data_IF_093886958737
#
_entry.id   IF_093886958737
#
_cell.length_a   1.000
_cell.length_b   1.000
_cell.length_c   1.000
_cell.angle_alpha   90.00
_cell.angle_beta   90.00
_cell.angle_gamma   90.00
#
_symmetry.space_group_name_H-M   'P 1'
#
loop_
_entity.id
_entity.type
_entity.pdbx_description
1 polymer ?
#
# COMPACT_ATOMS: atom_id res chain seq x y z
N UNK A 1 -17.91 -4.05 7.42
CA UNK A 1 -16.78 -4.38 6.42
C UNK A 1 -15.28 -4.54 6.56
N UNK A 2 -15.01 -4.38 8.42
CA UNK A 2 -13.45 -4.66 8.55
C UNK A 2 -13.64 -6.16 8.38
N UNK A 3 -14.45 -6.44 9.26
CA UNK A 3 -14.21 -8.13 9.67
C UNK A 3 -15.03 -9.09 7.86
N UNK A 4 -15.89 -8.86 7.28
CA UNK A 4 -15.55 -9.37 5.66
C UNK A 4 -14.27 -9.57 5.32
N UNK A 5 -13.28 -8.14 4.80
CA UNK A 5 -12.00 -8.16 4.44
C UNK A 5 -11.26 -9.34 5.01
N UNK A 6 -11.19 -9.68 6.56
CA UNK A 6 -10.60 -10.40 7.30
C UNK A 6 -10.94 -11.86 6.50
N UNK A 7 -11.94 -12.34 6.78
CA UNK A 7 -12.44 -13.55 6.26
C UNK A 7 -12.74 -13.87 4.84
N UNK A 8 -12.89 -12.64 4.26
CA UNK A 8 -12.28 -13.01 2.30
C UNK A 8 -11.65 -12.04 1.79
N UNK A 9 -10.21 -12.23 1.85
CA UNK A 9 -9.17 -11.31 1.63
C UNK A 9 -8.85 -11.32 0.14
N UNK A 10 -8.71 -10.41 -0.90
CA UNK A 10 -8.12 -10.70 -2.08
C UNK A 10 -6.78 -11.35 -1.19
N UNK A 11 -6.51 -12.19 -2.70
CA UNK A 11 -5.06 -12.50 -3.24
C UNK A 11 -4.23 -11.49 -3.68
N UNK A 12 -2.93 -11.14 -2.59
CA UNK A 12 -1.92 -10.93 -3.43
C UNK A 12 -0.26 -10.61 -2.28
N UNK A 13 0.62 -10.02 -2.73
CA UNK A 13 1.96 -10.54 -2.52
C UNK A 13 2.54 -8.84 -2.37
N UNK A 14 1.96 -8.47 -2.01
CA UNK A 14 1.32 -6.99 -1.63
C UNK A 14 2.37 -7.27 -0.24
N UNK A 15 3.62 -6.16 0.50
CA UNK A 15 4.43 -6.73 1.95
C UNK A 15 4.46 -5.17 2.34
N UNK A 16 4.34 -4.23 1.60
CA UNK A 16 4.58 -2.71 1.73
C UNK A 16 3.58 -1.43 1.01
N UNK A 17 3.26 -0.63 1.81
CA UNK A 17 1.73 0.37 1.38
C UNK A 17 2.36 1.76 1.96
N UNK A 18 2.20 2.94 1.07
CA UNK A 18 1.96 4.59 1.47
C UNK A 18 1.83 5.31 0.95
N UNK A 19 1.06 6.71 1.92
CA UNK A 19 -0.01 6.96 1.52
C UNK A 19 0.00 7.89 0.38
N UNK A 20 -0.92 8.19 -1.01
CA UNK A 20 -0.42 9.05 -1.92
C UNK A 20 -0.85 10.34 -1.75
N UNK A 21 -1.52 10.58 -0.44
CA UNK A 21 -2.57 11.65 -0.33
C UNK A 21 -4.07 11.91 -0.77
N UNK A 22 -4.92 12.81 -0.27
CA UNK A 22 -6.48 12.51 -0.71
C UNK A 22 -7.07 11.36 -0.35
N UNK A 23 -6.45 10.38 0.35
CA UNK A 23 -7.12 9.10 1.09
C UNK A 23 -6.45 7.93 -0.03
N UNK A 24 -5.61 8.18 -0.73
CA UNK A 24 -5.30 6.51 -1.22
C UNK A 24 -3.78 6.32 -0.91
N UNK A 25 -3.83 5.28 -0.89
CA UNK A 25 -2.55 4.09 -1.15
C UNK A 25 -1.40 3.67 -2.65
N UNK A 26 -0.70 3.50 -2.28
CA UNK A 26 -0.03 2.79 -2.96
C UNK A 26 0.76 1.38 -2.25
N UNK A 27 0.48 0.35 -2.89
CA UNK A 27 0.75 -0.75 -2.81
C UNK A 27 2.11 -1.23 -3.67
N UNK A 28 2.98 -1.94 -2.38
CA UNK A 28 4.55 -2.52 -2.97
C UNK A 28 4.82 -3.85 -2.83
N UNK A 29 5.28 -4.88 -3.82
CA UNK A 29 5.41 -5.87 -3.59
C UNK A 29 7.26 -5.84 -2.90
N UNK A 30 7.97 -5.11 -3.12
CA UNK A 30 9.41 -4.87 -2.41
C UNK A 30 9.66 -3.63 -1.52
N UNK A 31 10.89 -4.25 -0.67
CA UNK A 31 11.12 -3.05 0.12
C UNK A 31 11.97 -1.51 -1.34
N UNK A 32 12.33 -2.17 -2.03
CA UNK A 32 13.03 -0.95 -3.21
C UNK A 32 11.70 -0.34 -3.95
N UNK A 33 10.94 -1.21 -4.36
CA UNK A 33 9.75 -0.52 -5.11
C UNK A 33 9.30 0.83 -3.96
N UNK A 34 8.55 0.05 -2.58
CA UNK A 34 7.87 1.00 -1.21
C UNK A 34 8.92 2.09 -1.36
N UNK A 35 10.43 2.22 -1.23
CA UNK A 35 11.00 3.15 -1.00
C UNK A 35 11.19 4.57 -2.07
N UNK A 36 11.23 3.77 -3.29
CA UNK A 36 10.77 4.54 -4.79
C UNK A 36 9.26 5.36 -4.58
N UNK A 37 8.18 4.69 -4.26
CA UNK A 37 7.09 5.23 -3.92
C UNK A 37 7.00 5.85 -2.92
N UNK A 38 7.97 5.96 -1.73
CA UNK A 38 7.87 6.38 -0.72
C UNK A 38 8.83 8.45 -1.35
N UNK A 39 9.85 8.03 -1.78
CA UNK A 39 9.87 9.24 -2.46
C UNK A 39 9.37 10.04 -3.62
N UNK A 40 8.33 8.97 -4.49
CA UNK A 40 7.43 9.49 -5.39
C UNK A 40 6.24 10.77 -4.41
N UNK A 41 5.79 9.80 -3.22
CA UNK A 41 4.68 10.57 -2.82
C UNK A 41 4.79 11.23 -1.12
N UNK A 42 6.09 10.86 -0.80
CA UNK A 42 6.29 11.56 0.61
C UNK A 42 6.84 12.60 0.84
N UNK A 43 7.03 13.39 -0.57
CA UNK A 43 7.57 14.94 -0.47
C UNK A 43 5.68 15.86 -0.54
N UNK A 44 5.65 15.66 0.22
CA UNK A 44 4.02 16.65 0.30
C UNK A 44 3.92 16.65 2.11
#
# INVERSE_FOLDING_TARGET
>A
ASVAAVMDPDEHDYFYFVARGGGEHHFSKTLRQHNIAVRRYGQR
#
